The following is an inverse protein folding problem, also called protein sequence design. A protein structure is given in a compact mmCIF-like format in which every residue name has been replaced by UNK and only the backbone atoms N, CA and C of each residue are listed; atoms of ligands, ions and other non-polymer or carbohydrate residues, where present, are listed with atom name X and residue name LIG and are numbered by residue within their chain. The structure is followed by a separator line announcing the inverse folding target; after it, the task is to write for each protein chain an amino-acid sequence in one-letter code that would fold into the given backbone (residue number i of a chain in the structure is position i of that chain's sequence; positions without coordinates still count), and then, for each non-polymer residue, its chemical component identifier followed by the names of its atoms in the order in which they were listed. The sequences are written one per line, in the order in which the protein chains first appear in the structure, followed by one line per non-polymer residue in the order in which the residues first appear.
data_IF_577302090221
#
_entry.id   IF_577302090221
#
_cell.length_a   1.000
_cell.length_b   1.000
_cell.length_c   1.000
_cell.angle_alpha   90.00
_cell.angle_beta   90.00
_cell.angle_gamma   90.00
#
_symmetry.space_group_name_H-M   'P 1'
#
loop_
_entity.id
_entity.type
_entity.pdbx_description
1 polymer ?
#
# COMPACT_ATOMS: atom_id res chain seq x y z
N UNK A 1 -12.88 -13.90 16.22
CA UNK A 1 -13.74 -12.57 15.65
C UNK A 1 -12.88 -12.33 14.36
N UNK A 2 -13.29 -12.95 13.54
CA UNK A 2 -12.79 -12.93 12.14
C UNK A 2 -12.72 -11.01 11.73
N UNK A 3 -11.42 -10.64 11.52
CA UNK A 3 -11.15 -9.53 11.00
C UNK A 3 -11.80 -9.11 9.42
N UNK A 4 -12.92 -8.60 9.32
CA UNK A 4 -13.34 -8.02 7.99
C UNK A 4 -12.13 -7.60 7.14
N UNK A 5 -11.33 -8.28 6.06
CA UNK A 5 -11.20 -7.85 5.05
C UNK A 5 -11.69 -7.00 4.14
N UNK A 6 -10.93 -5.57 4.36
CA UNK A 6 -11.43 -4.21 3.40
C UNK A 6 -10.49 -4.11 2.18
N UNK A 7 -10.91 -3.91 1.07
CA UNK A 7 -10.69 -3.95 0.05
C UNK A 7 -10.96 -2.85 -0.25
N UNK A 8 -9.97 -1.86 -1.71
CA UNK A 8 -10.34 -0.69 -2.38
C UNK A 8 -9.85 -0.32 -3.49
N UNK A 9 -9.97 -0.11 -4.83
CA UNK A 9 -9.42 0.28 -5.24
C UNK A 9 -8.73 1.69 -6.01
N UNK A 10 -7.45 2.10 -5.87
CA UNK A 10 -7.00 4.05 -6.32
C UNK A 10 -6.46 3.67 -7.71
N UNK A 11 -6.33 4.79 -8.21
CA UNK A 11 -6.40 5.45 -9.24
C UNK A 11 -4.20 5.52 -8.83
N UNK A 12 -3.56 4.86 -10.03
CA UNK A 12 -2.12 4.78 -9.71
C UNK A 12 -1.44 6.73 -9.88
N UNK A 13 -1.96 7.65 -9.13
CA UNK A 13 -1.38 8.62 -9.22
C UNK A 13 -1.83 9.52 -7.99
N UNK A 14 -1.09 10.76 -7.90
CA UNK A 14 -1.32 11.63 -6.88
C UNK A 14 -2.78 11.70 -6.00
N UNK A 15 -3.58 12.00 -7.24
CA UNK A 15 -4.89 12.35 -6.74
C UNK A 15 -5.37 11.10 -6.17
N UNK A 16 -5.40 9.37 -6.83
CA UNK A 16 -5.57 8.11 -6.03
C UNK A 16 -4.60 7.94 -4.89
N UNK A 17 -3.57 8.24 -4.48
CA UNK A 17 -2.76 8.01 -3.65
C UNK A 17 -3.17 8.82 -2.35
N UNK A 18 -3.40 10.27 -2.46
CA UNK A 18 -4.25 10.83 -1.61
C UNK A 18 -5.76 10.35 -1.31
N UNK A 19 -6.24 10.51 -2.04
CA UNK A 19 -7.69 8.54 -1.51
C UNK A 19 -7.55 7.86 -0.61
N UNK A 20 -6.26 7.29 -1.27
CA UNK A 20 -5.90 6.40 -0.10
C UNK A 20 -5.45 6.26 1.12
N UNK A 21 -4.57 7.73 1.67
CA UNK A 21 -4.40 8.32 2.60
C UNK A 21 -5.82 8.69 3.27
N UNK A 22 -6.63 9.08 3.11
CA UNK A 22 -7.79 9.70 3.00
C UNK A 22 -8.64 8.30 3.52
N UNK A 23 -8.57 7.41 3.06
CA UNK A 23 -9.36 6.27 3.15
C UNK A 23 -8.30 5.24 4.69
N UNK A 24 -7.07 5.37 4.68
CA UNK A 24 -6.69 4.59 5.79
C UNK A 24 -7.01 5.07 7.24
N UNK A 25 -6.96 6.95 7.17
CA UNK A 25 -6.81 7.79 8.30
C UNK A 25 -8.57 7.12 8.74
N UNK A 26 -9.45 7.23 7.77
CA UNK A 26 -10.92 7.16 8.00
C UNK A 26 -11.04 5.74 8.74
N UNK A 27 -10.21 4.77 8.57
CA UNK A 27 -9.79 3.80 9.25
C UNK A 27 -9.60 3.13 10.54
N UNK A 28 -8.57 4.53 10.29
CA UNK A 28 -7.96 4.56 11.93
C UNK A 28 -6.46 4.15 11.73
N UNK A 29 -6.32 4.37 10.30
CA UNK A 29 -4.71 3.59 9.96
C UNK A 29 -3.80 4.72 9.89
N UNK A 30 -2.91 5.28 10.82
CA UNK A 30 -2.59 6.69 10.60
C UNK A 30 -1.14 6.25 10.82
N UNK A 31 -0.55 4.94 11.03
CA UNK A 31 0.59 4.70 10.99
C UNK A 31 0.99 3.29 10.80
N UNK A 32 0.15 3.01 9.58
CA UNK A 32 0.40 1.74 9.31
C UNK A 32 1.47 0.79 8.14
N UNK A 33 1.62 -0.41 8.61
CA UNK A 33 2.90 -0.63 7.50
C UNK A 33 2.36 -1.15 6.16
N UNK A 34 2.39 -0.08 5.32
CA UNK A 34 2.00 -0.53 4.06
C UNK A 34 3.36 -2.02 3.62
N UNK A 35 1.85 -2.78 2.73
CA UNK A 35 3.17 -4.28 1.99
C UNK A 35 2.91 -3.70 0.46
N UNK A 36 3.41 -3.33 -0.12
CA UNK A 36 3.30 -3.21 -1.87
C UNK A 36 4.25 -4.71 -2.46
N UNK A 37 3.68 -5.22 -3.21
CA UNK A 37 3.80 -6.19 -3.99
C UNK A 37 4.95 -5.47 -5.57
N UNK A 38 6.07 -5.88 -5.28
CA UNK A 38 7.10 -5.70 -6.51
C UNK A 38 6.96 -6.29 -7.45
N UNK A 39 5.90 -6.10 -7.77
CA UNK A 39 5.37 -7.06 -9.23
C UNK A 39 5.85 -6.14 -10.50
N UNK A 40 6.15 -4.55 -10.42
CA UNK A 40 6.25 -3.72 -11.63
C UNK A 40 6.62 -2.18 -10.73
N UNK A 41 7.15 -1.67 -11.41
CA UNK A 41 7.70 -0.19 -11.06
C UNK A 41 6.72 0.80 -10.79
N UNK A 42 5.46 0.36 -11.25
CA UNK A 42 4.29 1.15 -10.71
C UNK A 42 3.98 1.79 -8.95
N UNK A 43 4.54 0.62 -8.27
CA UNK A 43 4.12 0.83 -7.09
C UNK A 43 5.54 2.27 -6.39
N UNK A 44 6.81 2.48 -7.03
CA UNK A 44 7.87 3.49 -6.63
C UNK A 44 7.05 4.70 -6.45
N UNK A 45 6.44 5.56 -7.17
CA UNK A 45 5.54 6.68 -6.93
C UNK A 45 4.92 6.81 -5.39
N UNK A 46 4.10 5.88 -5.14
CA UNK A 46 3.35 5.62 -4.05
C UNK A 46 4.62 5.45 -3.04
N UNK A 47 5.14 4.54 -2.88
CA UNK A 47 5.87 4.15 -1.72
C UNK A 47 6.81 5.00 -1.22
N UNK A 48 7.27 6.35 -2.45
CA UNK A 48 7.99 7.71 -1.75
C UNK A 48 6.54 8.45 -1.54
N UNK A 49 5.60 8.22 -2.29
CA UNK A 49 4.83 9.61 -1.59
C UNK A 49 4.46 8.85 0.06
N UNK A 50 4.32 7.55 0.26
CA UNK A 50 3.49 7.00 1.31
C UNK A 50 5.26 7.20 2.85
N UNK A 51 6.17 6.81 2.00
CA UNK A 51 7.04 7.45 3.32
C UNK A 51 7.42 8.69 3.81
N UNK A 52 6.88 9.75 2.29
CA UNK A 52 7.04 10.83 2.84
C UNK A 52 5.99 11.41 3.83
N UNK A 53 4.44 11.25 3.80
CA UNK A 53 4.07 11.03 4.61
C UNK A 53 4.12 10.58 6.74
N UNK A 54 5.48 9.91 6.34
CA UNK A 54 5.90 9.03 7.35
C UNK A 54 5.11 7.81 7.44
N UNK A 55 4.64 7.59 7.10
CA UNK A 55 4.19 5.97 6.73
C UNK A 55 5.90 4.93 6.66
N UNK A 56 5.69 4.10 7.28
CA UNK A 56 6.25 2.62 7.02
C UNK A 56 6.01 1.70 5.78
N UNK A 57 6.62 1.88 4.70
CA UNK A 57 6.79 1.17 3.50
C UNK A 57 7.74 -0.15 3.56
N UNK A 58 6.88 -1.56 3.06
CA UNK A 58 7.98 -2.51 2.47
C UNK A 58 7.63 -3.08 1.38
N UNK A 59 8.35 -2.83 0.33
CA UNK A 59 8.31 -3.60 -1.03
C UNK A 59 8.61 -5.17 -0.90
N UNK A 60 7.54 -6.13 -0.72
CA UNK A 60 7.28 -7.62 -0.96
C UNK A 60 7.63 -7.98 -2.12
N UNK A 61 8.96 -9.05 -2.91
CA UNK A 61 8.72 -9.71 -3.65
C UNK A 61 7.58 -10.64 -2.83
N UNK A 62 6.51 -10.84 -3.88
CA UNK A 62 5.63 -11.93 -4.14
C UNK A 62 6.07 -13.50 -4.66
N UNK A 63 7.36 -13.54 -4.98
CA UNK A 63 7.98 -14.74 -5.28
C UNK A 63 7.74 -15.99 -4.08
N UNK A 64 6.85 -16.68 -4.78
CA UNK A 64 7.17 -18.03 -4.69
C UNK A 64 7.95 -18.29 -5.25
N UNK A 65 8.84 -18.71 -4.26
CA UNK A 65 10.68 -19.34 -4.98
C UNK A 65 10.00 -20.95 -4.78
N UNK A 66 9.28 -21.36 -5.70
CA UNK A 66 9.00 -22.73 -6.00
C UNK A 66 7.78 -22.83 -7.16
N UNK A 67 8.28 -22.33 -8.44
CA UNK A 67 7.88 -23.23 -9.69
C UNK A 67 9.23 -24.22 -10.08
N UNK A 68 9.38 -25.24 -9.18
CA UNK A 68 10.01 -26.84 -9.79
C UNK A 68 8.99 -27.55 -10.22
#
# INVERSE_FOLDING_TARGET
MESKKRHKVFQNNQDGFAKLVVWCNGHGANLTHLCLEATSWYGEDLATFMHDLGHNVSIVNPESFWQK
#
